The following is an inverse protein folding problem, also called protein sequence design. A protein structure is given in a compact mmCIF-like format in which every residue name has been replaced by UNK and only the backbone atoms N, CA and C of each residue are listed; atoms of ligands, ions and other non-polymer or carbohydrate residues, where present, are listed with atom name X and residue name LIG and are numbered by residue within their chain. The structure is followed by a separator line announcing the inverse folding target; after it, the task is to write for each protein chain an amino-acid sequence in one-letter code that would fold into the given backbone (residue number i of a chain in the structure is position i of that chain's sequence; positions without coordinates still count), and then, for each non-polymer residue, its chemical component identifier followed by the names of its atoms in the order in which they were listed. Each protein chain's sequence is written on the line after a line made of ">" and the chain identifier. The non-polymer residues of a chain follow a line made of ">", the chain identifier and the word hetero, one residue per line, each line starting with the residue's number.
data_IF_204284170882
#
_entry.id   IF_204284170882
#
_cell.length_a   1.000
_cell.length_b   1.000
_cell.length_c   1.000
_cell.angle_alpha   90.00
_cell.angle_beta   90.00
_cell.angle_gamma   90.00
#
_symmetry.space_group_name_H-M   'P 1'
#
loop_
_entity.id
_entity.type
_entity.pdbx_description
1 polymer ?
#
# COMPACT_ATOMS: atom_id res chain seq x y z
N UNK A 1 7.51 22.62 2.03
CA UNK A 1 6.93 22.03 3.44
C UNK A 1 4.96 21.92 3.12
N UNK A 2 4.85 23.32 2.71
CA UNK A 2 3.25 23.76 2.56
C UNK A 2 2.92 23.28 1.18
N UNK A 3 3.82 23.07 0.27
CA UNK A 3 3.51 22.23 -1.07
C UNK A 3 3.37 20.43 -0.92
N UNK A 4 4.29 20.18 -0.30
CA UNK A 4 4.29 18.50 -0.07
C UNK A 4 2.91 18.27 0.84
N UNK A 5 2.55 19.57 2.04
CA UNK A 5 1.64 18.75 2.97
C UNK A 5 -0.11 19.06 1.87
N UNK A 6 -0.07 19.79 1.22
CA UNK A 6 -1.37 20.08 -0.08
C UNK A 6 -1.73 18.72 -0.71
N UNK A 7 -0.49 18.15 -0.85
CA UNK A 7 -0.19 17.46 -1.84
C UNK A 7 -0.70 15.91 -1.10
N UNK A 8 0.01 15.73 0.17
CA UNK A 8 -0.27 14.75 0.67
C UNK A 8 -1.73 14.25 1.31
N UNK A 9 -1.98 15.80 1.71
CA UNK A 9 -3.49 16.05 2.03
C UNK A 9 -4.50 15.77 0.77
N UNK A 10 -4.09 15.81 -0.58
CA UNK A 10 -5.29 15.48 -1.59
C UNK A 10 -4.74 13.86 -1.66
N UNK A 11 -3.73 13.35 -1.87
CA UNK A 11 -3.59 12.10 -2.16
C UNK A 11 -4.18 11.14 -1.06
N UNK A 12 -3.74 11.05 0.43
CA UNK A 12 -4.95 10.84 1.67
C UNK A 12 -6.21 11.04 1.52
N UNK A 13 -7.30 11.68 0.99
CA UNK A 13 -8.62 11.70 0.45
C UNK A 13 -8.87 10.89 -0.34
N UNK A 14 -8.13 10.86 -1.76
CA UNK A 14 -7.92 10.07 -2.72
C UNK A 14 -7.82 8.37 -1.93
N UNK A 15 -6.97 7.91 -1.37
CA UNK A 15 -6.92 6.72 -0.87
C UNK A 15 -8.08 6.64 0.20
N UNK A 16 -8.27 7.52 1.09
CA UNK A 16 -9.25 6.95 1.92
C UNK A 16 -11.19 6.72 0.77
N UNK A 17 -10.92 7.61 0.13
CA UNK A 17 -12.32 7.18 -1.20
C UNK A 17 -12.06 5.93 -1.80
N UNK A 18 -10.93 5.37 -2.37
CA UNK A 18 -10.88 4.30 -2.65
C UNK A 18 -10.83 2.95 -1.67
N UNK A 19 -10.79 3.31 -0.65
CA UNK A 19 -10.80 2.16 0.43
C UNK A 19 -12.58 2.01 0.40
N UNK A 20 -12.62 3.31 0.48
CA UNK A 20 -14.54 3.18 0.75
C UNK A 20 -15.07 2.24 -0.15
N UNK A 21 -14.69 2.72 -1.56
CA UNK A 21 -15.25 1.91 -2.76
C UNK A 21 -14.77 0.41 -2.45
N UNK A 22 -13.67 0.03 -1.81
CA UNK A 22 -13.68 -1.72 -1.48
C UNK A 22 -14.52 -1.90 -0.83
N UNK A 23 -14.88 -1.37 0.29
CA UNK A 23 -15.64 -1.75 1.24
C UNK A 23 -16.82 -1.85 0.50
N UNK A 24 -17.61 -0.95 0.05
CA UNK A 24 -18.80 -1.02 -0.73
C UNK A 24 -18.97 -2.01 -1.67
N UNK A 25 -17.65 -2.74 -2.26
CA UNK A 25 -17.40 -3.22 -3.49
C UNK A 25 -17.44 -4.78 -2.91
N UNK A 26 -17.22 -4.89 -1.72
CA UNK A 26 -17.34 -6.33 -0.66
C UNK A 26 -18.66 -6.55 -0.13
N UNK A 27 -19.62 -5.45 0.05
CA UNK A 27 -20.87 -5.56 0.70
C UNK A 27 -21.81 -6.23 -0.72
N UNK A 28 -21.78 -5.48 -1.67
CA UNK A 28 -22.28 -5.73 -2.59
C UNK A 28 -22.04 -7.22 -3.31
N UNK A 29 -20.75 -7.70 -3.34
CA UNK A 29 -20.57 -8.67 -3.38
C UNK A 29 -20.95 -9.88 -2.51
N UNK A 30 -21.04 -9.52 -1.72
CA UNK A 30 -21.82 -10.34 -0.38
C UNK A 30 -23.18 -10.63 -0.65
N UNK A 31 -23.83 -9.47 -0.83
CA UNK A 31 -25.03 -9.54 -1.59
C UNK A 31 -25.56 -10.03 -2.26
N UNK A 32 -24.90 -10.51 -3.32
CA UNK A 32 -25.00 -11.36 -4.63
C UNK A 32 -24.61 -12.26 -4.59
N UNK A 33 -24.40 -13.14 -3.36
CA UNK A 33 -23.96 -14.40 -2.81
C UNK A 33 -25.73 -14.88 -2.32
N UNK A 34 -26.15 -14.00 -1.70
CA UNK A 34 -27.58 -14.38 -1.38
C UNK A 34 -28.70 -15.08 -2.04
N UNK A 35 -28.65 -15.97 -1.45
CA UNK A 35 -29.46 -16.88 -2.30
C UNK A 35 -31.18 -16.63 -2.26
N UNK A 36 -31.11 -16.06 -1.14
CA UNK A 36 -32.98 -15.58 -1.03
C UNK A 36 -32.92 -13.87 -1.73
N UNK A 37 -32.07 -13.53 -2.66
CA UNK A 37 -32.29 -12.58 -3.76
C UNK A 37 -32.50 -13.06 -5.03
N UNK A 38 -33.61 -12.71 -5.70
CA UNK A 38 -34.19 -12.85 -7.11
C UNK A 38 -32.94 -12.56 -8.15
N UNK A 39 -32.97 -12.87 -9.51
CA UNK A 39 -31.85 -12.85 -10.14
C UNK A 39 -31.83 -11.17 -10.70
N UNK A 40 -32.98 -10.71 -10.71
CA UNK A 40 -33.38 -9.51 -10.80
C UNK A 40 -32.46 -8.59 -9.94
N UNK A 41 -32.77 -8.24 -9.20
CA UNK A 41 -32.23 -8.16 -7.32
C UNK A 41 -30.73 -8.36 -7.63
N UNK A 42 -30.13 -9.40 -7.84
CA UNK A 42 -28.33 -9.37 -8.20
C UNK A 42 -27.96 -8.50 -9.44
N UNK A 43 -28.91 -8.70 -10.40
CA UNK A 43 -28.50 -7.74 -11.71
C UNK A 43 -28.58 -6.55 -11.07
N UNK A 44 -29.42 -5.92 -10.22
CA UNK A 44 -29.16 -4.44 -10.13
C UNK A 44 -28.01 -4.29 -9.09
N UNK A 45 -27.42 -5.36 -8.35
CA UNK A 45 -25.96 -4.88 -7.20
C UNK A 45 -25.70 -4.90 -8.29
N UNK A 46 -25.09 -6.10 -9.10
CA UNK A 46 -23.98 -5.68 -10.47
C UNK A 46 -23.73 -4.72 -10.70
N UNK A 47 -25.30 -4.16 -11.37
CA UNK A 47 -24.51 -2.37 -12.13
C UNK A 47 -24.26 -1.56 -11.16
N UNK A 48 -25.07 -1.80 -9.54
CA UNK A 48 -24.22 -1.42 -8.49
C UNK A 48 -23.12 -1.18 -8.56
N UNK A 49 -22.51 -2.64 -8.72
CA UNK A 49 -20.76 -2.57 -8.70
C UNK A 49 -20.46 -2.33 -9.75
N UNK A 50 -20.55 -2.02 -10.93
CA UNK A 50 -20.52 -1.40 -12.47
C UNK A 50 -19.81 -0.01 -12.03
N UNK A 51 -20.81 0.52 -11.74
CA UNK A 51 -20.60 2.02 -11.77
C UNK A 51 -19.66 2.30 -10.37
N UNK A 52 -19.53 1.77 -9.01
CA UNK A 52 -18.28 1.92 -8.25
C UNK A 52 -17.06 1.56 -9.08
N UNK A 53 -17.26 0.65 -9.60
CA UNK A 53 -16.07 0.41 -10.77
C UNK A 53 -15.54 1.33 -11.62
N UNK A 54 -16.65 2.20 -12.60
CA UNK A 54 -16.27 2.90 -13.49
C UNK A 54 -15.97 3.97 -12.27
N UNK A 55 -16.39 5.12 -11.64
CA UNK A 55 -15.85 6.00 -9.97
C UNK A 55 -14.71 5.65 -9.83
N UNK A 56 -14.54 4.10 -9.24
CA UNK A 56 -13.33 3.72 -8.79
C UNK A 56 -11.77 4.02 -10.13
N UNK A 57 -12.56 3.62 -11.27
CA UNK A 57 -11.62 3.94 -12.33
C UNK A 57 -10.98 5.96 -12.17
N UNK A 58 -12.15 6.40 -12.36
CA UNK A 58 -12.15 7.57 -12.40
C UNK A 58 -11.32 8.67 -11.19
N UNK A 59 -11.30 7.76 -10.12
CA UNK A 59 -10.69 8.61 -8.68
C UNK A 59 -9.00 8.25 -8.80
N UNK A 60 -8.44 7.04 -9.66
CA UNK A 60 -7.23 6.51 -9.65
C UNK A 60 -6.91 7.43 -10.79
N UNK A 61 -7.53 8.47 -11.55
CA UNK A 61 -7.36 9.12 -12.71
C UNK A 61 -7.49 10.14 -12.28
N UNK A 62 -8.05 10.96 -11.11
CA UNK A 62 -8.00 11.94 -10.55
C UNK A 62 -6.37 13.02 -10.53
N UNK A 63 -6.48 14.22 -11.10
CA UNK A 63 -5.72 15.16 -10.91
C UNK A 63 -5.71 16.14 -10.37
N UNK A 64 -4.48 16.63 -9.84
CA UNK A 64 -4.39 17.86 -8.77
C UNK A 64 -4.83 19.08 -9.59
N UNK A 65 -4.56 20.28 -8.06
CA UNK A 65 -4.84 21.92 -9.22
C UNK A 65 -4.34 22.21 -10.21
N UNK A 66 -2.68 21.47 -10.56
CA UNK A 66 -1.86 21.96 -11.68
C UNK A 66 -1.96 20.72 -12.49
N UNK A 67 -3.49 20.06 -13.19
CA UNK A 67 -3.64 18.92 -13.95
C UNK A 67 -2.48 17.69 -13.93
N UNK A 68 -1.96 17.50 -12.93
CA UNK A 68 -1.19 16.20 -12.43
C UNK A 68 -1.91 15.08 -12.40
N UNK A 69 -1.77 13.75 -12.97
CA UNK A 69 -1.96 12.69 -12.46
C UNK A 69 -1.53 12.16 -10.97
N UNK A 70 -2.21 12.03 -9.92
CA UNK A 70 -1.82 11.78 -8.78
C UNK A 70 -1.17 10.43 -7.96
N UNK A 71 -1.62 9.41 -9.31
CA UNK A 71 -1.24 7.67 -8.74
C UNK A 71 0.24 7.78 -10.40
N UNK A 72 0.20 8.67 -11.03
CA UNK A 72 1.10 8.20 -12.03
C UNK A 72 2.32 7.97 -11.93
N UNK A 73 2.69 7.81 -10.25
CA UNK A 73 5.00 7.75 -10.05
C UNK A 73 5.12 9.26 -10.24
N UNK A 74 6.08 8.88 -11.16
CA UNK A 74 7.15 9.94 -11.39
C UNK A 74 6.86 10.65 -13.26
N UNK A 75 5.48 10.15 -13.73
CA UNK A 75 4.99 10.48 -14.74
C UNK A 75 3.51 11.17 -14.70
N UNK A 76 4.02 12.68 -14.50
CA UNK A 76 2.44 13.36 -13.78
C UNK A 76 1.69 13.66 -14.73
N UNK A 77 1.88 13.70 -15.87
CA UNK A 77 1.06 14.33 -16.81
C UNK A 77 0.92 13.02 -18.52
N UNK A 78 1.06 11.84 -17.70
CA UNK A 78 0.34 10.51 -18.42
C UNK A 78 -0.50 10.28 -17.90
N UNK A 79 -1.82 9.82 -17.82
CA UNK A 79 -2.67 9.20 -17.78
C UNK A 79 -2.35 7.52 -17.09
N UNK A 80 -2.79 7.20 -15.88
CA UNK A 80 -1.96 5.74 -15.30
C UNK A 80 -2.94 4.81 -15.66
N UNK A 81 -3.90 5.17 -15.70
CA UNK A 81 -5.08 3.64 -16.07
C UNK A 81 -6.09 3.91 -16.85
N UNK A 82 -5.75 2.68 -17.80
CA UNK A 82 -6.88 2.98 -19.04
C UNK A 82 -7.38 1.64 -18.93
N UNK A 83 -9.06 1.33 -19.70
CA UNK A 83 -9.52 -0.06 -20.05
C UNK A 83 -9.07 -0.12 -21.48
N UNK A 84 -8.46 -1.42 -21.37
CA UNK A 84 -8.15 -2.33 -22.54
C UNK A 84 -9.29 -2.76 -23.11
N UNK A 85 -9.42 -3.77 -24.75
CA UNK A 85 -10.65 -3.67 -25.50
C UNK A 85 -11.02 -5.20 -24.63
N UNK A 86 -10.45 -5.41 -23.71
CA UNK A 86 -11.19 -6.70 -23.22
C UNK A 86 -11.84 -6.40 -21.43
N UNK A 87 -11.52 -5.27 -21.40
CA UNK A 87 -12.52 -4.48 -20.46
C UNK A 87 -10.98 -4.47 -19.33
N UNK A 88 -10.32 -5.46 -19.13
CA UNK A 88 -9.21 -5.15 -18.41
C UNK A 88 -8.50 -4.01 -18.36
N UNK A 89 -7.93 -3.19 -16.92
CA UNK A 89 -7.75 -2.31 -16.82
C UNK A 89 -6.10 -2.42 -16.64
N UNK A 90 -5.60 -1.53 -17.61
CA UNK A 90 -3.59 -1.13 -17.69
C UNK A 90 -3.61 0.02 -16.73
N UNK A 91 -1.99 -0.57 -16.02
CA UNK A 91 -1.44 0.93 -15.60
C UNK A 91 -0.36 1.18 -16.43
N UNK A 92 -0.20 2.68 -17.13
CA UNK A 92 1.12 3.22 -17.79
C UNK A 92 1.66 4.38 -16.96
N UNK A 93 1.93 4.05 -15.80
CA UNK A 93 2.86 4.63 -14.70
C UNK A 93 4.06 4.36 -14.20
N UNK A 94 4.56 4.33 -13.40
CA UNK A 94 5.99 3.77 -12.98
C UNK A 94 6.27 3.70 -11.39
N UNK A 95 6.66 3.04 -10.98
CA UNK A 95 7.17 2.55 -9.22
C UNK A 95 7.43 3.47 -8.15
N UNK A 96 7.78 4.52 -8.83
CA UNK A 96 8.86 5.39 -8.48
C UNK A 96 7.72 6.72 -7.87
N UNK A 97 7.89 7.20 -6.81
CA UNK A 97 7.77 8.12 -6.19
C UNK A 97 8.69 9.35 -6.23
N UNK A 98 7.63 10.44 -6.30
CA UNK A 98 8.24 11.83 -6.55
C UNK A 98 8.38 12.60 -4.94
N UNK A 99 9.82 12.84 -5.00
CA UNK A 99 9.96 13.43 -3.30
C UNK A 99 10.68 15.16 -3.50
N UNK A 100 10.40 15.35 -2.50
CA UNK A 100 10.75 17.19 -2.28
C UNK A 100 11.13 16.98 -0.96
N UNK A 101 12.43 18.29 -0.93
CA UNK A 101 12.79 18.59 0.28
C UNK A 101 12.14 19.34 1.02
N UNK A 102 12.41 18.80 2.21
CA UNK A 102 11.25 19.43 3.11
C UNK A 102 12.07 20.10 4.30
N UNK A 103 13.93 19.57 4.63
CA UNK A 103 14.47 20.35 5.46
C UNK A 103 15.65 19.71 4.96
N UNK A 104 16.70 20.54 5.33
CA UNK A 104 18.21 20.45 4.70
C UNK A 104 18.80 19.08 4.75
N UNK A 105 18.18 18.07 5.30
CA UNK A 105 18.10 16.78 5.79
C UNK A 105 17.17 15.29 5.28
N UNK A 106 16.31 16.01 5.06
CA UNK A 106 14.67 15.36 5.09
C UNK A 106 14.64 15.30 3.39
N UNK A 107 14.03 14.61 3.11
CA UNK A 107 13.24 14.98 1.22
C UNK A 107 11.87 13.76 1.38
N UNK A 108 10.56 14.27 0.88
CA UNK A 108 9.43 13.60 1.84
C UNK A 108 8.81 13.26 0.45
N UNK A 109 8.26 11.69 0.50
CA UNK A 109 7.89 11.61 -0.76
C UNK A 109 6.68 11.57 -0.64
N UNK A 110 5.74 12.71 -2.02
CA UNK A 110 4.74 13.61 -2.32
C UNK A 110 3.61 12.46 -2.60
N UNK A 111 3.66 11.61 -3.17
CA UNK A 111 2.92 10.59 -3.66
C UNK A 111 3.41 8.89 -3.56
N UNK A 112 2.28 8.12 -3.58
CA UNK A 112 2.33 6.39 -4.11
C UNK A 112 1.99 5.95 -5.59
N UNK A 113 2.51 5.39 -6.23
CA UNK A 113 3.09 4.96 -6.99
C UNK A 113 0.94 3.81 -7.21
N UNK A 114 0.43 3.91 -8.55
CA UNK A 114 -0.72 3.07 -8.69
C UNK A 114 -0.41 2.15 -8.64
N UNK A 115 0.61 1.77 -9.04
CA UNK A 115 0.75 0.01 -9.45
C UNK A 115 0.80 -0.71 -7.90
N UNK A 116 1.15 -0.07 -6.92
CA UNK A 116 1.19 -0.56 -5.56
C UNK A 116 0.41 -0.11 -5.16
N UNK A 117 -0.34 0.31 -5.22
CA UNK A 117 -2.00 0.85 -4.88
C UNK A 117 -3.11 -0.29 -4.99
N UNK A 118 -3.09 -0.27 -6.31
CA UNK A 118 -4.13 -0.69 -7.21
C UNK A 118 -3.88 -2.48 -7.85
N UNK A 119 -2.54 -2.62 -8.32
CA UNK A 119 -2.13 -3.52 -9.05
C UNK A 119 -1.30 -4.65 -8.18
N UNK A 120 -0.58 -4.07 -7.48
CA UNK A 120 0.33 -5.12 -6.61
C UNK A 120 -0.28 -5.38 -4.94
N UNK A 121 -1.83 -5.80 -4.91
CA UNK A 121 -2.32 -5.94 -3.41
C UNK A 121 -2.13 -7.44 -3.23
N UNK A 122 -0.80 -7.66 -2.26
CA UNK A 122 -0.87 -8.89 -1.90
C UNK A 122 -2.46 -10.20 -1.85
N UNK A 123 -1.91 -10.62 -2.04
CA UNK A 123 -3.56 -12.01 -2.06
C UNK A 123 -3.55 -12.57 -1.24
N UNK A 124 -4.86 -12.63 -0.15
CA UNK A 124 -5.19 -13.21 1.21
C UNK A 124 -5.09 -14.31 1.11
N UNK A 125 -4.76 -14.94 0.14
CA UNK A 125 -4.92 -16.69 -0.24
C UNK A 125 -3.57 -17.24 0.39
N UNK A 126 -2.09 -16.08 0.60
CA UNK A 126 -0.98 -16.44 0.08
C UNK A 126 -0.44 -16.67 -1.03
N UNK A 127 0.26 -17.75 -1.69
CA UNK A 127 1.28 -17.67 -2.93
C UNK A 127 0.37 -17.94 -4.02
N UNK A 128 -0.98 -18.67 -3.89
CA UNK A 128 -1.47 -18.86 -5.17
C UNK A 128 -3.22 -18.62 -4.41
N UNK A 129 -3.53 -18.24 -6.16
CA UNK A 129 -5.17 -17.96 -6.00
C UNK A 129 -5.96 -19.25 -6.56
N UNK A 130 -7.40 -19.65 -5.74
CA UNK A 130 -8.22 -21.11 -6.24
C UNK A 130 -8.41 -20.70 -7.65
N UNK A 131 -9.13 -21.82 -8.03
CA UNK A 131 -9.75 -22.33 -9.37
C UNK A 131 -11.06 -23.19 -8.84
N UNK A 132 -12.25 -22.83 -9.18
CA UNK A 132 -13.44 -23.86 -8.32
C UNK A 132 -14.04 -24.90 -9.45
N UNK A 133 -13.65 -25.87 -9.07
CA UNK A 133 -14.62 -26.97 -9.48
C UNK A 133 -15.51 -27.64 -9.02
N UNK A 134 -16.62 -27.69 -8.49
CA UNK A 134 -17.37 -27.61 -7.25
C UNK A 134 -18.69 -28.72 -7.45
N UNK A 135 -19.23 -29.87 -6.92
CA UNK A 135 -20.20 -30.30 -6.90
C UNK A 135 -21.23 -29.42 -6.37
N UNK A 136 -22.53 -30.00 -6.82
CA UNK A 136 -24.15 -28.95 -5.90
C UNK A 136 -24.03 -29.05 -4.48
N UNK A 137 -24.25 -28.59 -3.55
CA UNK A 137 -24.33 -28.55 -2.59
C UNK A 137 -22.68 -28.36 -1.64
N UNK A 138 -21.64 -28.21 -1.92
CA UNK A 138 -20.62 -27.92 -1.71
C UNK A 138 -20.23 -26.51 -1.46
N UNK A 139 -19.57 -26.28 -0.50
CA UNK A 139 -19.49 -24.79 0.61
C UNK A 139 -17.90 -24.70 0.62
N UNK A 140 -17.14 -25.55 -0.59
CA UNK A 140 -15.60 -26.07 -0.48
C UNK A 140 -15.00 -24.53 -0.74
N UNK A 141 -14.30 -23.65 0.19
CA UNK A 141 -13.41 -22.48 -0.19
C UNK A 141 -11.82 -22.74 0.58
N UNK A 142 -11.12 -22.16 -0.82
CA UNK A 142 -9.92 -22.30 -0.15
C UNK A 142 -9.29 -21.39 0.95
N UNK A 143 -8.49 -21.64 2.15
CA UNK A 143 -8.68 -20.49 2.79
C UNK A 143 -7.08 -20.18 3.19
N UNK A 144 -6.31 -20.80 2.78
CA UNK A 144 -4.53 -20.53 2.32
C UNK A 144 -3.51 -21.23 1.66
N UNK A 145 -3.05 -20.93 0.86
CA UNK A 145 -1.98 -22.06 0.14
C UNK A 145 -0.65 -21.11 0.12
N UNK A 146 0.13 -21.89 0.45
CA UNK A 146 1.50 -21.41 0.43
C UNK A 146 2.69 -22.64 0.11
N UNK A 147 4.13 -21.99 -0.56
CA UNK A 147 4.91 -22.82 -0.66
C UNK A 147 6.16 -22.35 -0.27
N UNK A 148 6.87 -23.26 0.28
CA UNK A 148 8.36 -22.80 1.27
C UNK A 148 9.09 -22.59 -0.23
N UNK A 149 9.24 -22.58 -1.38
CA UNK A 149 9.46 -23.13 -2.77
C UNK A 149 9.02 -21.58 -3.39
N UNK A 150 9.78 -20.43 -3.59
CA UNK A 150 9.11 -19.15 -4.12
C UNK A 150 9.43 -19.25 -5.66
N UNK A 151 10.56 -20.28 -6.11
CA UNK A 151 10.83 -20.62 -7.29
C UNK A 151 9.45 -21.60 -8.05
N UNK A 152 8.82 -22.51 -7.21
CA UNK A 152 8.30 -23.47 -7.61
C UNK A 152 6.65 -22.36 -8.71
N UNK A 153 6.44 -23.07 -9.61
CA UNK A 153 5.91 -22.11 -10.92
C UNK A 153 4.54 -23.00 -11.05
N UNK A 154 4.90 -24.49 -11.10
CA UNK A 154 3.67 -25.51 -10.85
C UNK A 154 2.48 -25.35 -10.77
N UNK A 155 1.56 -25.60 -11.03
CA UNK A 155 0.10 -25.70 -10.90
C UNK A 155 -0.30 -26.81 -10.10
N UNK A 156 -1.22 -26.64 -9.52
CA UNK A 156 -1.57 -27.74 -8.39
C UNK A 156 -3.18 -27.77 -8.51
N UNK A 157 -3.75 -29.35 -8.60
CA UNK A 157 -5.27 -29.53 -8.53
C UNK A 157 -5.12 -30.39 -6.98
N UNK A 158 -6.11 -29.72 -6.18
CA UNK A 158 -6.59 -31.00 -5.10
C UNK A 158 -7.92 -31.72 -5.89
N UNK A 159 -8.07 -32.48 -5.77
CA UNK A 159 -9.92 -33.51 -5.94
C UNK A 159 -9.92 -34.08 -4.80
N UNK A 160 -11.23 -34.22 -4.25
CA UNK A 160 -11.63 -34.42 -3.24
C UNK A 160 -12.21 -35.59 -3.15
N UNK A 161 -12.36 -37.01 -2.60
CA UNK A 161 -12.75 -38.36 -2.70
C UNK A 161 -13.75 -38.72 -1.99
N UNK A 162 -14.70 -39.62 -1.78
CA UNK A 162 -15.13 -40.42 -0.56
C UNK A 162 -14.74 -41.33 -0.33
N UNK A 163 -14.30 -41.59 0.41
CA UNK A 163 -13.83 -43.00 1.55
C UNK A 163 -14.74 -44.29 1.86
N UNK A 164 -15.95 -44.17 1.70
CA UNK A 164 -16.68 -44.75 2.09
C UNK A 164 -16.86 -45.12 3.40
N UNK A 165 -16.07 -44.38 4.86
CA UNK A 165 -16.42 -44.91 5.73
C UNK A 165 -16.81 -43.21 6.88
N UNK A 166 -17.31 -42.25 6.10
CA UNK A 166 -17.93 -41.27 6.25
C UNK A 166 -16.36 -40.33 6.40
N UNK A 167 -15.34 -40.39 5.85
CA UNK A 167 -14.18 -39.64 6.12
C UNK A 167 -14.18 -39.32 4.30
N UNK A 168 -13.11 -38.36 3.87
CA UNK A 168 -12.88 -37.93 2.41
C UNK A 168 -11.21 -38.01 2.74
N UNK A 169 -11.10 -38.32 1.09
CA UNK A 169 -9.49 -38.46 1.16
C UNK A 169 -9.29 -36.78 -0.15
N UNK A 170 -8.05 -37.10 0.00
CA UNK A 170 -7.88 -36.08 -1.41
C UNK A 170 -6.10 -36.68 -2.26
N UNK A 171 -6.57 -36.35 -3.94
CA UNK A 171 -5.39 -36.61 -4.16
C UNK A 171 -5.02 -35.31 -5.54
N UNK A 172 -3.80 -34.98 -4.70
CA UNK A 172 -2.66 -33.80 -4.91
C UNK A 172 -2.50 -34.08 -6.47
N UNK A 173 -2.12 -33.61 -7.64
CA UNK A 173 -1.99 -33.32 -8.69
C UNK A 173 -1.10 -31.93 -8.74
N UNK A 174 0.37 -32.35 -9.52
CA UNK A 174 0.78 -30.96 -9.99
C UNK A 174 1.38 -31.38 -11.51
N UNK A 175 1.21 -30.51 -12.28
CA UNK A 175 0.90 -30.02 -13.74
C UNK A 175 0.24 -30.90 -14.32
N UNK A 176 -1.20 -31.62 -13.90
CA UNK A 176 -1.92 -33.00 -14.00
C UNK A 176 -1.38 -34.57 -14.01
N UNK A 177 -0.23 -34.33 -13.17
CA UNK A 177 -0.08 -35.87 -12.47
C UNK A 177 0.04 -36.06 -11.01
N UNK A 178 -0.83 -37.13 -11.02
CA UNK A 178 -0.94 -37.10 -9.45
C UNK A 178 0.27 -37.35 -8.78
N UNK A 179 0.62 -36.70 -7.74
CA UNK A 179 1.90 -36.82 -7.10
C UNK A 179 1.96 -37.36 -5.55
N UNK A 180 0.21 -37.18 -4.61
CA UNK A 180 0.66 -37.69 -3.65
C UNK A 180 -1.36 -38.21 -3.12
N UNK A 181 -1.63 -38.51 -2.42
CA UNK A 181 -2.93 -38.84 -2.01
C UNK A 181 -2.98 -39.41 -0.77
N UNK A 182 -4.20 -38.68 0.44
CA UNK A 182 -4.45 -39.22 1.52
C UNK A 182 -5.65 -39.08 2.28
N UNK A 183 -5.48 -39.54 3.29
CA UNK A 183 -6.74 -38.83 3.71
C UNK A 183 -6.79 -37.36 4.07
N UNK A 184 -7.92 -36.65 4.31
CA UNK A 184 -7.92 -35.56 4.35
C UNK A 184 -8.67 -34.70 6.04
N UNK A 185 -7.67 -34.24 6.41
CA UNK A 185 -7.75 -33.37 7.82
C UNK A 185 -8.15 -32.17 7.67
N UNK A 186 -9.24 -31.47 8.03
CA UNK A 186 -9.42 -30.09 8.04
C UNK A 186 -8.08 -29.34 9.17
N UNK A 187 -7.79 -30.09 10.18
CA UNK A 187 -6.27 -29.55 10.72
C UNK A 187 -5.66 -29.75 10.33
N UNK A 188 -5.26 -30.80 9.35
CA UNK A 188 -4.16 -30.93 8.95
C UNK A 188 -3.98 -30.08 7.42
N UNK A 189 -4.52 -29.96 6.96
CA UNK A 189 -4.75 -29.72 5.53
C UNK A 189 -4.05 -30.76 4.70
N UNK A 190 -3.46 -29.98 3.47
CA UNK A 190 -2.85 -30.80 2.50
C UNK A 190 -1.35 -30.74 2.80
N UNK A 191 -0.32 -31.20 2.64
CA UNK A 191 0.96 -31.11 3.02
C UNK A 191 2.20 -31.76 1.72
N UNK A 192 2.38 -31.02 0.83
CA UNK A 192 3.32 -31.53 0.28
C UNK A 192 4.68 -30.77 -0.10
N UNK A 193 5.90 -31.37 0.21
CA UNK A 193 7.47 -30.87 -0.45
C UNK A 193 7.63 -29.26 -0.05
N UNK A 194 7.01 -28.50 0.91
CA UNK A 194 6.56 -27.59 1.28
C UNK A 194 5.57 -26.48 0.96
N UNK A 195 4.38 -27.22 -0.25
CA UNK A 195 3.44 -26.57 -0.42
C UNK A 195 2.51 -26.98 0.73
N UNK A 196 1.85 -25.92 1.32
CA UNK A 196 0.37 -26.29 2.55
C UNK A 196 -0.42 -25.78 1.96
N UNK A 197 -1.79 -26.59 1.78
CA UNK A 197 -3.45 -26.23 1.37
C UNK A 197 -4.22 -26.34 2.72
N UNK A 198 -4.92 -25.24 3.01
CA UNK A 198 -6.23 -25.21 3.73
C UNK A 198 -7.12 -24.88 3.40
N UNK A 199 -8.33 -25.71 3.65
CA UNK A 199 -9.44 -25.71 2.75
C UNK A 199 -10.65 -25.32 3.85
N UNK A 200 -11.23 -24.35 3.67
CA UNK A 200 -12.71 -23.89 5.03
C UNK A 200 -14.11 -24.84 4.00
N UNK A 201 -15.13 -25.15 4.78
CA UNK A 201 -16.44 -25.14 4.48
C UNK A 201 -17.00 -26.73 4.01
N UNK A 202 -17.79 -27.31 3.76
CA UNK A 202 -18.31 -28.22 3.56
C UNK A 202 -17.90 -29.32 2.35
N UNK A 203 -17.15 -30.30 2.12
CA UNK A 203 -16.80 -30.56 1.17
C UNK A 203 -17.85 -31.73 0.25
N UNK A 204 -17.87 -31.77 -0.63
CA UNK A 204 -18.85 -33.37 -1.86
C UNK A 204 -17.66 -33.97 -2.21
N UNK A 205 -18.32 -35.30 -2.76
CA UNK A 205 -17.53 -35.90 -3.42
C UNK A 205 -17.20 -35.81 -4.94
N UNK A 206 -15.93 -35.38 -5.38
CA UNK A 206 -15.74 -34.73 -6.95
C UNK A 206 -15.80 -33.94 -6.90
N UNK A 207 -15.66 -32.84 -5.69
CA UNK A 207 -14.82 -31.26 -5.75
C UNK A 207 -13.80 -31.17 -5.66
N UNK A 208 -13.33 -30.13 -6.93
CA UNK A 208 -11.85 -30.17 -7.30
C UNK A 208 -11.48 -28.22 -7.04
N UNK A 209 -10.29 -28.30 -6.69
CA UNK A 209 -9.97 -26.78 -6.47
C UNK A 209 -8.48 -27.02 -7.00
N UNK A 210 -7.85 -25.87 -8.48
CA UNK A 210 -7.21 -26.03 -9.08
C UNK A 210 -6.79 -24.58 -7.95
N UNK A 211 -4.82 -24.57 -8.08
CA UNK A 211 -4.52 -23.79 -7.07
C UNK A 211 -2.92 -23.12 -8.30
N UNK A 212 -3.15 -21.94 -8.24
CA UNK A 212 -2.26 -21.16 -9.45
C UNK A 212 -1.39 -20.18 -8.96
N UNK A 213 -0.51 -20.17 -8.98
CA UNK A 213 0.35 -18.87 -8.19
C UNK A 213 0.29 -17.51 -9.03
N UNK A 214 -0.80 -16.89 -7.89
CA UNK A 214 -0.96 -15.53 -7.93
C UNK A 214 -0.33 -14.71 -6.59
N UNK A 215 1.16 -13.98 -6.18
CA UNK A 215 1.72 -13.63 -4.99
C UNK A 215 0.74 -12.21 -5.09
N UNK A 216 0.24 -11.69 -5.87
CA UNK A 216 -0.58 -10.28 -5.89
C UNK A 216 -1.86 -9.96 -6.86
N UNK A 217 -2.58 -9.39 -6.69
CA UNK A 217 -3.77 -9.24 -7.47
C UNK A 217 -4.29 -7.64 -7.29
N UNK A 218 -4.09 -6.95 -9.24
CA UNK A 218 -5.68 -6.11 -9.19
C UNK A 218 -6.51 -6.01 -8.63
N UNK A 219 -7.36 -5.16 -8.06
CA UNK A 219 -8.57 -4.59 -7.37
C UNK A 219 -9.27 -4.32 -8.70
N UNK A 220 -8.72 -4.26 -9.99
CA UNK A 220 -10.04 -4.09 -11.15
C UNK A 220 -10.02 -5.43 -11.74
N UNK A 221 -8.99 -6.18 -10.99
CA UNK A 221 -9.45 -7.69 -11.59
C UNK A 221 -10.66 -8.24 -10.89
N UNK A 222 -10.54 -8.21 -9.77
CA UNK A 222 -11.40 -8.46 -8.53
C UNK A 222 -12.57 -7.64 -8.88
N UNK A 223 -12.91 -6.66 -9.36
CA UNK A 223 -14.18 -5.91 -9.88
C UNK A 223 -14.92 -6.30 -10.76
N UNK A 224 -13.95 -6.88 -12.12
CA UNK A 224 -14.54 -7.49 -13.23
C UNK A 224 -14.64 -8.98 -13.18
N UNK A 225 -14.17 -9.77 -12.13
CA UNK A 225 -14.76 -11.18 -11.61
C UNK A 225 -15.50 -10.99 -11.24
N UNK A 226 -15.82 -10.46 -10.31
CA UNK A 226 -17.48 -10.13 -9.07
C UNK A 226 -18.03 -9.59 -10.33
N UNK A 227 -18.49 -9.33 -11.03
CA UNK A 227 -19.23 -8.81 -12.15
C UNK A 227 -19.20 -9.90 -12.76
N UNK A 228 -18.50 -10.53 -13.58
CA UNK A 228 -18.80 -12.01 -14.49
C UNK A 228 -19.11 -13.13 -13.81
N UNK A 229 -18.95 -13.01 -12.77
CA UNK A 229 -19.57 -14.11 -11.59
C UNK A 229 -20.59 -14.04 -11.04
N UNK A 230 -21.10 -13.05 -11.16
CA UNK A 230 -22.62 -13.03 -10.81
C UNK A 230 -23.56 -12.90 -11.60
N UNK A 231 -23.13 -13.00 -12.69
CA UNK A 231 -24.21 -13.40 -14.19
C UNK A 231 -24.42 -14.75 -14.06
N UNK A 232 -23.74 -16.11 -13.30
CA UNK A 232 -24.31 -16.97 -12.66
C UNK A 232 -25.23 -17.72 -11.55
N UNK A 233 -26.28 -18.79 -11.85
CA UNK A 233 -27.11 -18.99 -11.23
C UNK A 233 -26.12 -19.04 -9.79
N UNK A 234 -26.89 -18.65 -8.69
CA UNK A 234 -26.52 -18.66 -7.32
C UNK A 234 -26.58 -20.41 -6.71
N UNK A 235 -27.41 -21.37 -7.45
CA UNK A 235 -26.74 -22.55 -7.20
C UNK A 235 -25.71 -23.20 -8.01
N UNK A 236 -24.75 -22.48 -8.22
CA UNK A 236 -23.44 -22.85 -9.30
C UNK A 236 -22.87 -22.35 -8.06
N UNK A 237 -22.52 -23.68 -7.55
CA UNK A 237 -21.61 -23.99 -6.19
C UNK A 237 -19.88 -23.26 -6.73
N UNK A 238 -19.77 -23.22 -7.43
CA UNK A 238 -18.37 -22.38 -8.14
C UNK A 238 -18.34 -21.01 -8.16
N UNK A 239 -19.54 -20.83 -8.86
CA UNK A 239 -19.73 -19.04 -9.01
C UNK A 239 -20.06 -18.78 -7.80
N UNK A 240 -20.39 -18.94 -6.45
CA UNK A 240 -20.65 -18.93 -5.39
C UNK A 240 -19.44 -18.72 -5.07
N UNK A 241 -18.71 -19.76 -4.90
CA UNK A 241 -17.12 -19.61 -4.49
C UNK A 241 -16.30 -19.03 -4.84
N UNK A 242 -16.85 -18.70 -6.20
CA UNK A 242 -15.40 -17.31 -6.45
C UNK A 242 -15.87 -16.18 -6.12
N UNK A 243 -17.09 -15.52 -5.40
CA UNK A 243 -18.06 -14.64 -5.34
C UNK A 243 -17.29 -14.66 -4.16
N UNK A 244 -17.18 -15.32 -3.05
CA UNK A 244 -16.31 -15.20 -1.70
C UNK A 244 -15.55 -15.08 -1.64
N UNK A 245 -14.56 -15.42 -3.09
CA UNK A 245 -12.82 -15.13 -3.18
C UNK A 245 -12.59 -13.63 -3.47
N UNK A 246 -14.05 -13.18 -4.49
CA UNK A 246 -13.64 -11.78 -4.61
C UNK A 246 -14.10 -10.93 -3.26
N UNK A 247 -15.21 -11.25 -2.60
CA UNK A 247 -15.26 -10.62 -0.96
C UNK A 247 -14.02 -10.49 -0.35
N UNK A 248 -13.23 -11.72 -0.14
CA UNK A 248 -12.10 -11.67 0.43
C UNK A 248 -11.02 -10.85 -0.21
N UNK A 249 -10.89 -11.02 -1.45
CA UNK A 249 -10.12 -9.62 -1.94
C UNK A 249 -10.77 -8.46 -2.02
N UNK A 250 -11.96 -7.88 -1.94
CA UNK A 250 -11.90 -6.60 -1.77
C UNK A 250 -11.87 -6.35 0.05
N UNK A 251 -11.61 -7.00 0.30
CA UNK A 251 -11.07 -6.97 2.35
C UNK A 251 -9.70 -6.81 2.54
N UNK A 252 -9.03 -7.31 1.39
CA UNK A 252 -7.45 -7.01 1.47
C UNK A 252 -7.25 -5.88 0.40
N UNK A 253 -7.80 -5.45 -0.40
CA UNK A 253 -7.56 -4.29 -1.30
C UNK A 253 -7.37 -3.12 0.10
N UNK A 254 -8.99 -3.27 0.72
CA UNK A 254 -9.47 -2.26 1.90
C UNK A 254 -8.38 -2.45 3.09
N UNK A 255 -7.65 -3.40 3.34
CA UNK A 255 -6.86 -3.45 4.45
C UNK A 255 -5.38 -3.22 3.79
N UNK A 256 -5.12 -2.63 2.41
CA UNK A 256 -4.10 -2.49 1.95
C UNK A 256 -4.18 -0.97 1.86
N UNK A 257 -5.27 -0.08 1.39
CA UNK A 257 -5.33 1.16 1.06
C UNK A 257 -5.33 1.81 2.38
N UNK A 258 -6.34 1.20 3.52
CA UNK A 258 -6.05 1.21 4.84
C UNK A 258 -4.72 1.48 5.28
N UNK A 259 -4.03 0.93 5.16
CA UNK A 259 -2.03 0.91 5.52
C UNK A 259 -1.64 2.00 4.94
N UNK A 260 -2.17 2.33 3.64
CA UNK A 260 -1.00 3.43 2.51
C UNK A 260 -1.65 4.41 3.21
N UNK A 261 -3.03 4.62 3.48
CA UNK A 261 -3.24 5.86 4.27
C UNK A 261 -2.73 5.78 5.57
N UNK A 262 -2.50 5.16 6.44
CA UNK A 262 -1.72 5.33 7.70
C UNK A 262 -0.12 5.82 7.32
N UNK A 263 0.37 5.23 6.43
CA UNK A 263 1.47 5.68 6.03
C UNK A 263 1.38 6.86 5.78
N UNK A 264 0.43 7.82 4.48
CA UNK A 264 0.57 9.13 4.39
C UNK A 264 0.54 9.98 5.31
N UNK A 265 -0.06 9.65 6.38
CA UNK A 265 -1.05 10.03 7.95
C UNK A 265 0.23 10.22 8.61
N UNK A 266 1.44 9.09 8.62
CA UNK A 266 2.97 9.46 9.08
C UNK A 266 3.64 10.15 8.50
N UNK A 267 3.78 10.54 7.22
CA UNK A 267 4.48 11.42 6.88
C UNK A 267 3.84 12.97 6.72
N UNK A 268 2.36 13.02 7.04
CA UNK A 268 1.83 14.32 7.24
C UNK A 268 2.49 15.02 9.00
N UNK A 269 2.51 13.80 9.98
CA UNK A 269 2.79 14.08 10.73
C UNK A 269 4.51 14.41 10.98
N UNK A 270 4.91 14.06 10.30
CA UNK A 270 6.17 14.37 10.06
C UNK A 270 6.58 15.99 9.57
N UNK A 271 5.92 16.08 8.62
CA UNK A 271 5.80 17.60 8.35
C UNK A 271 5.14 18.86 9.47
N UNK A 272 4.61 17.87 10.36
CA UNK A 272 4.02 19.31 11.53
C UNK A 272 5.13 19.48 12.04
N UNK A 273 5.87 18.58 12.72
CA UNK A 273 6.92 18.56 13.26
C UNK A 273 8.29 19.52 12.64
N UNK A 274 8.47 19.20 10.94
CA UNK A 274 9.20 19.87 10.11
C UNK A 274 8.63 21.58 10.52
N UNK A 275 7.85 21.89 10.17
CA UNK A 275 7.11 22.99 10.11
C UNK A 275 7.17 23.83 11.58
N UNK A 276 7.16 23.27 12.26
CA UNK A 276 7.74 23.73 13.76
C UNK A 276 9.03 24.16 13.65
N UNK A 277 9.78 23.20 13.67
CA UNK A 277 11.56 23.32 13.53
C UNK A 277 11.38 24.87 13.12
N UNK A 278 10.65 24.64 11.61
CA UNK A 278 11.52 26.22 10.71
C UNK A 278 10.73 27.35 11.06
N UNK A 279 9.64 27.29 12.01
CA UNK A 279 8.77 28.69 12.93
C UNK A 279 9.90 28.82 14.19
N UNK A 280 10.56 27.78 14.69
CA UNK A 280 11.39 28.02 15.79
C UNK A 280 12.97 28.16 15.31
N UNK A 281 13.77 28.19 14.24
CA UNK A 281 14.65 29.01 13.44
C UNK A 281 14.61 29.74 13.05
N UNK A 282 13.24 31.09 12.32
CA UNK A 282 13.04 32.00 11.66
C UNK A 282 12.83 32.83 13.11
N UNK A 283 12.11 32.57 14.04
CA UNK A 283 12.54 32.95 15.46
C UNK A 283 13.66 33.39 16.48
N UNK A 284 14.50 32.42 16.42
CA UNK A 284 16.05 32.46 16.30
C UNK A 284 16.58 32.78 15.24
N UNK A 285 16.67 33.42 14.02
CA UNK A 285 16.89 34.11 13.13
C UNK A 285 16.51 35.62 13.04
N UNK A 286 15.67 35.64 13.37
CA UNK A 286 15.01 37.26 13.96
C UNK A 286 15.30 37.33 15.06
N UNK A 287 15.80 36.49 16.37
CA UNK A 287 16.44 37.47 17.56
C UNK A 287 17.81 37.98 17.02
N UNK A 288 18.70 36.97 16.38
CA UNK A 288 20.05 37.04 15.75
C UNK A 288 20.27 37.96 15.33
N UNK A 289 19.32 38.37 14.04
CA UNK A 289 19.38 39.68 13.69
C UNK A 289 19.08 41.12 14.14
N UNK A 290 18.12 40.85 15.03
CA UNK A 290 17.81 41.98 16.56
C UNK A 290 18.51 42.11 17.03
N UNK A 291 19.22 41.49 17.76
CA UNK A 291 21.14 41.73 18.35
C UNK A 291 21.95 42.44 17.27
N UNK A 292 22.01 42.16 16.14
CA UNK A 292 23.20 42.72 15.41
C UNK A 292 22.65 44.33 14.58
N UNK A 293 21.08 44.56 14.70
CA UNK A 293 20.51 45.32 14.58
C UNK A 293 20.10 46.80 15.95
N UNK A 294 20.46 46.23 17.26
CA UNK A 294 20.53 46.63 18.47
C UNK A 294 22.22 47.07 18.59
N UNK A 295 22.68 46.45 17.84
CA UNK A 295 24.31 46.62 18.20
C UNK A 295 24.48 47.89 18.11
N UNK A 296 24.70 49.24 18.82
CA UNK A 296 25.12 50.65 18.62
C UNK A 296 26.53 50.11 17.82
N UNK A 297 26.84 49.81 16.79
CA UNK A 297 27.87 50.01 16.29
C UNK A 297 28.80 51.65 16.09
N UNK A 298 28.07 52.71 16.78
CA UNK A 298 29.22 53.70 17.14
C UNK A 298 30.24 53.03 18.29
N UNK A 299 29.11 53.14 19.01
CA UNK A 299 29.89 52.10 20.76
C UNK A 299 30.79 51.13 20.80
N UNK A 300 30.10 50.21 19.99
CA UNK A 300 31.32 49.05 19.50
C UNK A 300 32.46 49.50 19.06
N UNK A 301 32.46 50.57 18.01
CA UNK A 301 33.66 51.09 17.52
C UNK A 301 34.18 51.72 18.04
N UNK A 302 33.68 52.20 19.54
CA UNK A 302 34.56 52.85 20.66
C UNK A 302 34.92 52.06 21.16
N UNK A 303 34.26 51.09 21.66
CA UNK A 303 35.02 49.60 22.77
C UNK A 303 35.96 48.84 22.27
N UNK A 304 36.31 48.58 20.61
CA UNK A 304 36.85 48.38 20.03
C UNK A 304 38.18 48.76 20.12
N UNK A 305 37.89 50.20 19.56
CA UNK A 305 39.22 51.28 19.51
C UNK A 305 39.91 51.20 21.25
N UNK A 306 38.96 51.14 22.36
CA UNK A 306 39.43 51.40 23.69
C UNK A 306 40.35 49.86 23.92
N UNK A 307 39.96 49.05 23.15
CA UNK A 307 40.53 47.42 24.10
C UNK A 307 41.70 47.71 22.94
N UNK A 308 41.53 47.86 21.88
CA UNK A 308 43.11 47.99 20.90
C UNK A 308 44.00 48.30 21.16
N UNK A 309 43.58 50.00 21.89
CA UNK A 309 44.79 50.84 22.68
C UNK A 309 44.95 50.23 23.48
N UNK A 310 44.31 49.31 24.91
CA UNK A 310 44.91 48.71 25.57
C UNK A 310 45.65 47.70 25.70
N UNK A 311 45.09 46.54 24.74
CA UNK A 311 46.02 45.76 24.20
C UNK A 311 47.54 46.29 23.43
N UNK A 312 47.64 47.29 22.85
CA UNK A 312 48.84 48.03 22.32
C UNK A 312 49.84 48.77 23.36
N UNK A 313 49.07 48.94 24.15
CA UNK A 313 49.81 49.79 25.74
C UNK A 313 50.48 48.24 26.56
N UNK A 314 49.71 47.24 26.68
CA UNK A 314 49.96 46.21 27.40
C UNK A 314 51.03 45.75 26.47
N UNK A 315 51.15 45.51 25.53
CA UNK A 315 52.09 45.24 24.50
C UNK A 315 53.49 46.37 24.51
N UNK A 316 53.07 47.29 24.62
CA UNK A 316 54.23 48.17 25.07
C UNK A 316 54.91 48.30 26.49
N UNK A 317 54.18 47.89 27.80
CA UNK A 317 54.30 47.70 29.02
C UNK A 317 54.48 46.35 28.98
N UNK A 318 54.43 45.41 28.64
CA UNK A 318 55.04 44.22 28.80
C UNK A 318 56.94 43.84 28.16
N UNK A 319 56.58 44.62 26.98
CA UNK A 319 57.76 45.26 25.96
C UNK A 319 59.11 45.84 26.66
N UNK A 320 58.64 47.18 27.96
CA UNK A 320 59.76 47.69 28.43
C UNK A 320 59.61 47.29 29.53
N UNK A 321 59.01 45.99 30.09
CA UNK A 321 59.33 45.48 31.39
C UNK A 321 60.30 44.30 31.23
N UNK A 322 59.96 43.81 29.77
CA UNK A 322 61.05 42.94 29.30
C UNK A 322 62.52 43.61 29.12
N UNK A 323 62.84 44.85 28.64
CA UNK A 323 63.93 45.80 28.39
C UNK A 323 64.33 45.81 29.97
N UNK A 324 63.45 45.68 31.16
CA UNK A 324 63.92 46.43 32.48
C UNK A 324 64.48 44.99 33.40
N UNK A 325 64.33 43.74 32.61
CA UNK A 325 64.95 42.72 33.15
C UNK A 325 66.15 42.46 32.67
N UNK A 326 67.36 42.15 32.95
CA UNK A 326 68.12 41.33 32.95
C UNK A 326 69.48 42.43 32.42
N UNK A 327 69.17 43.77 32.06
CA UNK A 327 70.46 44.47 31.71
C UNK A 327 71.01 46.11 32.31
N UNK A 328 69.71 46.23 33.04
CA UNK A 328 69.84 47.82 34.09
C UNK A 328 70.42 47.53 35.63
N UNK A 329 71.04 46.40 35.61
CA UNK A 329 71.42 45.65 37.00
C UNK A 329 72.84 45.51 37.22
N UNK A 330 73.58 45.52 36.09
CA UNK A 330 74.65 45.00 35.92
C UNK A 330 75.97 46.15 35.10
#
# INVERSE_FOLDING_TARGET
>A
IVLVRNRLENHEVNIANAESFADESKRLTMEMINGAFSAEDRQAKKRELEEIANNFLNLVNAQDESGNYVFAGTKPKSQPFYRDKDGSVQYAGDDYQRKMKVSSMLDMPMNDPGSKLFMEIPNPFGDYQPSYDLQSGSDLLLSKATNVDAKDTASYRVTFVDMNNGKFGYQLERNGKVVDADEFSPEKGIEYKGLKVHVKGQITPGDSIGIEKRESFSIFDTFKEAMSWSDKSVSDTSATAKLHQMTEEFQAAFIHLNKARTDVGARLSTLDIQEQNHEDFNLSLAKAKSNFEDLDYSKAVIEFSENSRALQASQQAFGKTKDLTLFNYI
#
